data_IF_223457706166
#
_entry.id   IF_223457706166
#
_cell.length_a   1.000
_cell.length_b   1.000
_cell.length_c   1.000
_cell.angle_alpha   90.00
_cell.angle_beta   90.00
_cell.angle_gamma   90.00
#
_symmetry.space_group_name_H-M   'P 1'
#
loop_
_entity.id
_entity.type
_entity.pdbx_description
1 polymer ?
#
# COMPACT_ATOMS: atom_id res chain seq x y z
N UNK A 1 -5.47 -28.88 14.68
CA UNK A 1 -6.49 -28.39 14.05
C UNK A 1 -6.47 -26.78 14.64
N UNK A 2 -6.29 -25.43 14.01
CA UNK A 2 -6.31 -24.41 14.51
C UNK A 2 -7.88 -24.30 14.24
N UNK A 3 -8.43 -23.67 15.17
CA UNK A 3 -9.96 -22.92 15.13
C UNK A 3 -10.31 -21.69 14.24
N UNK A 4 -10.62 -21.80 13.38
CA UNK A 4 -11.04 -20.07 12.55
C UNK A 4 -11.77 -19.85 13.51
N UNK A 5 -11.07 -18.28 14.71
CA UNK A 5 -11.99 -17.94 14.75
C UNK A 5 -12.86 -16.91 13.74
N UNK A 6 -14.54 -17.14 13.32
CA UNK A 6 -14.39 -16.40 12.52
C UNK A 6 -14.63 -14.72 13.18
N UNK A 7 -14.09 -14.27 13.07
CA UNK A 7 -14.35 -12.60 13.19
C UNK A 7 -15.55 -12.31 12.28
N UNK A 8 -16.22 -11.58 13.17
CA UNK A 8 -17.38 -11.46 12.79
C UNK A 8 -17.73 -10.24 11.91
N UNK A 9 -17.78 -10.11 10.32
CA UNK A 9 -17.71 -9.54 9.15
C UNK A 9 -18.32 -8.24 9.58
N UNK A 10 -18.40 -7.29 10.83
CA UNK A 10 -19.27 -6.92 11.09
C UNK A 10 -18.54 -4.99 11.22
N UNK A 11 -18.43 -4.41 10.07
CA UNK A 11 -18.22 -3.34 10.15
C UNK A 11 -19.43 -2.33 10.74
N UNK A 12 -19.12 -2.05 12.20
CA UNK A 12 -20.67 -1.11 13.19
C UNK A 12 -21.14 -0.65 12.09
N UNK A 13 -22.80 -0.48 12.39
CA UNK A 13 -23.53 -0.19 12.55
C UNK A 13 -23.60 1.68 12.73
N UNK A 14 -22.77 2.48 11.97
CA UNK A 14 -23.14 3.88 12.09
C UNK A 14 -23.89 4.14 10.73
N UNK A 15 -25.14 4.63 10.35
CA UNK A 15 -25.99 5.52 9.45
C UNK A 15 -26.62 4.18 8.62
N UNK A 16 -26.96 3.07 8.72
CA UNK A 16 -27.73 2.41 8.60
C UNK A 16 -27.87 1.58 6.61
N UNK A 17 -26.73 1.91 6.17
CA UNK A 17 -26.53 1.09 4.64
C UNK A 17 -25.88 -0.30 5.13
N UNK A 18 -26.14 -1.56 5.06
CA UNK A 18 -25.23 -2.55 5.07
C UNK A 18 -24.59 -2.69 3.76
N UNK A 19 -22.98 -2.44 3.70
CA UNK A 19 -22.50 -2.56 2.73
C UNK A 19 -21.87 -4.10 2.75
N UNK A 20 -21.88 -4.88 1.89
CA UNK A 20 -21.66 -6.38 1.70
C UNK A 20 -20.28 -6.47 1.39
N UNK A 21 -19.24 -7.40 2.14
CA UNK A 21 -18.06 -7.44 1.45
C UNK A 21 -18.40 -8.20 1.26
N UNK A 22 -17.22 -8.68 -0.24
CA UNK A 22 -16.67 -9.75 -1.20
C UNK A 22 -15.56 -9.95 -0.66
N UNK A 23 -14.78 -11.28 -0.05
CA UNK A 23 -13.71 -11.38 0.65
C UNK A 23 -12.95 -11.65 -0.98
N UNK A 24 -12.35 -10.77 -1.46
CA UNK A 24 -10.86 -11.26 -2.12
C UNK A 24 -9.50 -11.85 -2.17
N UNK A 25 -9.29 -13.19 -2.76
CA UNK A 25 -8.09 -13.54 -2.42
C UNK A 25 -6.74 -13.27 -3.59
N UNK A 26 -5.50 -12.96 -2.77
CA UNK A 26 -4.07 -12.44 -3.83
C UNK A 26 -4.10 -13.98 -4.55
N UNK A 27 -3.80 -13.71 -6.13
CA UNK A 27 -3.56 -14.36 -7.09
C UNK A 27 -1.81 -14.75 -6.83
N UNK A 28 -1.52 -14.26 -6.26
CA UNK A 28 -0.39 -14.41 -5.52
C UNK A 28 0.61 -15.43 -4.91
N UNK A 29 -0.66 -15.43 -3.36
CA UNK A 29 -0.32 -15.69 -2.09
C UNK A 29 -1.90 -15.94 -1.64
N UNK A 30 -2.69 -17.58 -1.46
CA UNK A 30 -3.71 -17.65 -1.14
C UNK A 30 -4.05 -17.27 0.50
N UNK A 31 -2.84 -17.01 1.13
CA UNK A 31 -2.86 -16.92 2.26
C UNK A 31 -3.46 -15.13 2.67
N UNK A 32 -2.77 -14.97 1.33
CA UNK A 32 -3.77 -13.15 2.04
C UNK A 32 -5.06 -12.61 0.82
N UNK A 33 -5.89 -12.31 1.80
CA UNK A 33 -7.73 -12.11 2.08
C UNK A 33 -7.74 -10.70 2.05
N UNK A 34 -8.56 -10.09 1.56
CA UNK A 34 -9.03 -8.70 1.85
C UNK A 34 -10.14 -8.38 1.38
N UNK A 35 -11.01 -7.86 2.43
CA UNK A 35 -12.71 -6.98 2.24
C UNK A 35 -12.84 -5.73 1.57
N UNK A 36 -13.49 -6.44 0.19
CA UNK A 36 -13.80 -5.76 -0.67
C UNK A 36 -15.52 -4.95 -0.90
N UNK A 37 -15.52 -3.23 -0.23
CA UNK A 37 -16.95 -3.23 -0.78
C UNK A 37 -17.33 -2.21 -1.83
N UNK A 38 -18.20 -2.74 -2.41
CA UNK A 38 -18.95 -1.95 -3.67
C UNK A 38 -19.70 -0.73 -3.18
N UNK A 39 -19.86 0.56 -3.61
CA UNK A 39 -20.08 1.74 -2.97
C UNK A 39 -19.33 2.87 -4.33
N UNK A 40 -19.74 4.17 -3.60
CA UNK A 40 -18.98 5.46 -3.73
C UNK A 40 -18.12 5.69 -2.72
N UNK A 41 -17.09 5.56 -3.43
CA UNK A 41 -16.25 5.79 -1.88
C UNK A 41 -14.99 7.57 -2.55
N UNK A 42 -15.58 8.36 -1.96
CA UNK A 42 -14.41 9.33 -1.97
C UNK A 42 -13.06 9.66 -1.12
N UNK A 43 -12.19 9.85 -1.89
CA UNK A 43 -11.06 9.68 -1.39
C UNK A 43 -10.37 11.24 -1.70
N UNK A 44 -9.02 11.66 -1.53
CA UNK A 44 -8.44 13.21 -1.39
C UNK A 44 -8.51 13.60 -3.00
N UNK A 45 -7.95 12.30 -3.80
CA UNK A 45 -7.49 12.86 -5.25
C UNK A 45 -8.43 11.65 -6.17
N UNK A 46 -9.15 10.67 -5.75
CA UNK A 46 -10.36 10.10 -6.79
C UNK A 46 -11.89 9.80 -6.33
N UNK A 47 -12.58 9.61 -7.09
CA UNK A 47 -13.73 8.68 -6.83
C UNK A 47 -13.48 7.27 -6.98
N UNK A 48 -14.21 6.31 -6.02
CA UNK A 48 -13.83 4.79 -6.56
C UNK A 48 -15.05 4.12 -6.43
N UNK A 49 -15.53 3.49 -7.27
CA UNK A 49 -16.72 2.13 -7.07
C UNK A 49 -16.34 1.00 -5.97
N UNK A 50 -15.03 0.74 -5.64
CA UNK A 50 -14.78 -0.43 -4.84
C UNK A 50 -14.18 0.97 -3.16
N UNK A 51 -14.09 0.10 -2.02
CA UNK A 51 -13.07 0.33 -0.89
C UNK A 51 -12.33 -1.38 -0.50
N UNK A 52 -10.81 -0.86 -0.70
CA UNK A 52 -10.22 -2.44 -0.35
C UNK A 52 -10.14 -2.29 0.92
N UNK A 53 -10.56 -2.93 2.19
CA UNK A 53 -9.90 -2.49 3.37
C UNK A 53 -8.89 -3.93 4.00
N UNK A 54 -7.38 -2.82 3.40
CA UNK A 54 -6.25 -3.38 3.98
C UNK A 54 -5.58 -3.89 5.25
N UNK A 55 -6.53 -2.49 6.15
CA UNK A 55 -6.65 -3.04 7.81
C UNK A 55 -5.66 -3.94 8.01
N UNK A 56 -6.14 -5.16 8.06
CA UNK A 56 -5.30 -6.66 8.22
C UNK A 56 -4.34 -6.76 8.17
N UNK A 57 -3.52 -6.40 6.97
CA UNK A 57 -2.11 -6.50 6.34
C UNK A 57 -1.49 -5.51 7.06
N UNK A 58 -2.47 -4.45 7.36
CA UNK A 58 -1.32 -3.57 8.22
C UNK A 58 -0.69 -3.98 9.57
N UNK A 59 -1.67 -4.63 10.02
CA UNK A 59 -2.03 -4.42 11.38
C UNK A 59 -2.41 -5.81 12.37
N UNK A 60 -1.90 -6.77 11.62
CA UNK A 60 -2.12 -7.88 12.19
C UNK A 60 -0.59 -8.96 11.55
N UNK A 61 0.08 -9.09 12.58
CA UNK A 61 1.04 -10.15 12.75
C UNK A 61 1.24 -11.26 10.85
N UNK A 62 0.57 -11.87 11.24
CA UNK A 62 0.57 -12.73 10.24
C UNK A 62 0.04 -12.48 8.90
N UNK A 63 -1.09 -11.17 8.47
CA UNK A 63 -1.26 -11.07 7.41
C UNK A 63 -0.18 -9.92 6.71
N UNK A 64 0.68 -9.14 7.75
CA UNK A 64 1.59 -8.70 7.49
C UNK A 64 3.17 -9.11 7.26
N UNK A 65 3.30 -10.24 7.79
CA UNK A 65 4.20 -11.25 7.72
C UNK A 65 4.24 -12.05 5.70
N UNK A 66 3.07 -12.47 5.77
CA UNK A 66 2.90 -12.83 4.14
C UNK A 66 2.81 -11.99 3.27
N UNK A 67 2.33 -10.62 3.22
CA UNK A 67 2.31 -9.56 2.77
C UNK A 67 3.74 -9.14 2.61
N UNK A 68 4.58 -9.49 3.22
CA UNK A 68 5.82 -8.83 2.92
C UNK A 68 6.95 -10.25 2.29
N UNK A 69 6.46 -11.36 2.74
CA UNK A 69 6.91 -12.69 1.93
C UNK A 69 6.72 -12.42 0.84
N UNK A 70 5.43 -12.21 0.55
CA UNK A 70 5.39 -12.44 -1.23
C UNK A 70 5.82 -10.81 -2.14
N UNK A 71 6.01 -9.34 -1.28
CA UNK A 71 6.40 -8.55 -2.03
C UNK A 71 8.02 -8.50 -2.14
N UNK A 72 9.09 -9.63 -1.11
CA UNK A 72 10.15 -9.74 -1.26
C UNK A 72 10.45 -10.07 -2.17
N UNK A 73 9.62 -11.36 -2.81
CA UNK A 73 10.02 -11.85 -4.15
C UNK A 73 10.45 -11.35 -5.52
N UNK A 74 9.78 -10.14 -5.47
CA UNK A 74 9.90 -8.94 -6.67
C UNK A 74 11.76 -8.18 -6.25
N UNK A 75 12.08 -8.41 -5.18
CA UNK A 75 13.12 -7.44 -4.99
C UNK A 75 14.80 -8.05 -4.16
N UNK A 76 14.52 -9.61 -4.18
CA UNK A 76 15.47 -10.48 -3.38
C UNK A 76 16.76 -10.69 -4.54
N UNK A 77 16.87 -10.79 -5.91
CA UNK A 77 17.68 -10.88 -7.07
C UNK A 77 18.59 -10.02 -7.53
N UNK A 78 17.73 -9.21 -8.24
CA UNK A 78 18.07 -8.01 -9.14
C UNK A 78 18.29 -6.81 -8.38
N UNK A 79 17.16 -6.49 -7.40
CA UNK A 79 17.43 -4.80 -6.78
C UNK A 79 17.73 -4.95 -5.37
N UNK A 80 18.95 -4.07 -5.55
CA UNK A 80 19.49 -3.41 -3.76
C UNK A 80 18.60 -2.84 -3.29
N UNK A 81 18.81 -3.01 -2.11
CA UNK A 81 17.63 -2.24 -1.17
C UNK A 81 18.89 -2.20 0.01
N UNK A 82 18.76 -0.75 0.48
CA UNK A 82 19.57 -0.32 1.72
C UNK A 82 18.55 0.09 2.80
N UNK A 83 17.14 0.40 1.88
CA UNK A 83 16.29 1.11 3.02
C UNK A 83 15.00 1.17 2.30
N UNK A 84 13.67 1.37 3.25
CA UNK A 84 12.68 0.71 2.98
C UNK A 84 11.75 2.25 3.14
N UNK A 85 11.10 2.92 2.36
CA UNK A 85 10.61 3.92 2.65
C UNK A 85 8.97 3.58 3.11
N UNK A 86 8.71 3.73 4.45
CA UNK A 86 7.28 3.56 4.56
C UNK A 86 5.79 4.25 4.52
N UNK A 87 5.00 4.02 4.03
CA UNK A 87 3.99 5.19 3.93
C UNK A 87 2.94 4.64 4.43
N UNK A 88 1.69 5.50 4.99
CA UNK A 88 0.45 4.85 5.19
C UNK A 88 0.13 3.95 6.05
N UNK A 89 1.03 4.01 7.21
CA UNK A 89 1.22 2.87 8.22
C UNK A 89 1.63 1.73 7.70
N UNK A 90 2.23 1.11 6.61
CA UNK A 90 3.01 0.06 6.09
C UNK A 90 4.48 -0.75 7.16
N UNK A 91 4.67 0.39 8.11
CA UNK A 91 6.04 -0.01 8.86
C UNK A 91 6.37 -1.32 9.34
N UNK A 92 5.06 -1.78 9.25
CA UNK A 92 4.76 -3.68 10.61
C UNK A 92 5.29 -4.62 8.99
N UNK A 93 4.52 -3.96 7.88
CA UNK A 93 4.89 -5.10 6.04
C UNK A 93 6.67 -4.50 6.20
N UNK A 94 6.61 -3.15 6.11
CA UNK A 94 8.23 -3.01 5.94
C UNK A 94 9.15 -3.24 6.73
N UNK A 95 9.23 -3.92 7.94
CA UNK A 95 10.06 -4.98 9.11
C UNK A 95 9.71 -5.85 8.58
N UNK A 96 9.15 -6.81 8.39
CA UNK A 96 8.70 -8.02 7.54
C UNK A 96 9.32 -7.90 6.08
N UNK A 97 9.32 -7.08 5.56
CA UNK A 97 10.11 -7.06 4.01
C UNK A 97 11.80 -6.91 4.52
N UNK A 98 12.10 -5.97 5.25
CA UNK A 98 13.72 -6.12 5.43
C UNK A 98 14.33 -7.34 6.10
N UNK A 99 13.38 -7.90 6.97
CA UNK A 99 13.45 -9.66 7.31
C UNK A 99 13.58 -10.32 6.51
N UNK A 100 12.91 -10.19 5.51
CA UNK A 100 13.00 -11.45 4.39
C UNK A 100 13.99 -11.30 3.40
N UNK A 101 14.30 -9.57 2.76
CA UNK A 101 15.03 -9.52 1.71
C UNK A 101 16.37 -9.86 2.42
N UNK A 102 16.49 -9.56 3.58
CA UNK A 102 18.24 -9.17 4.23
C UNK A 102 18.75 -11.05 4.92
N UNK A 103 17.80 -11.65 4.96
CA UNK A 103 18.08 -13.16 4.87
C UNK A 103 18.80 -13.78 4.32
N UNK A 104 19.39 -15.02 4.78
CA UNK A 104 20.84 -15.65 4.22
C UNK A 104 20.38 -16.54 3.08
N UNK A 105 20.75 -15.87 1.63
CA UNK A 105 20.01 -16.70 0.81
C UNK A 105 21.41 -16.84 -0.74
N UNK A 106 22.02 -17.56 -0.97
CA UNK A 106 22.88 -17.63 -1.81
C UNK A 106 22.83 -16.50 -3.31
N UNK A 107 21.92 -16.35 -3.24
CA UNK A 107 21.28 -15.64 -4.57
C UNK A 107 20.99 -14.19 -4.29
N UNK A 108 20.66 -13.76 -3.10
CA UNK A 108 20.14 -12.42 -2.47
C UNK A 108 21.22 -11.68 -2.79
N UNK A 109 20.97 -10.77 -3.39
CA UNK A 109 21.88 -8.96 -3.26
C UNK A 109 21.88 -8.59 -2.29
N UNK A 110 20.73 -8.89 -1.13
CA UNK A 110 20.43 -8.38 0.04
C UNK A 110 20.83 -8.97 1.18
N UNK A 111 21.27 -10.05 1.05
CA UNK A 111 22.03 -11.02 1.63
C UNK A 111 22.48 -10.90 3.23
N UNK A 112 22.59 -10.52 4.25
CA UNK A 112 23.06 -10.17 5.43
C UNK A 112 22.99 -8.79 5.52
N UNK A 113 22.37 -7.72 4.41
CA UNK A 113 22.04 -6.25 4.90
C UNK A 113 21.53 -5.80 5.98
N UNK A 114 22.04 -5.18 6.61
CA UNK A 114 21.28 -3.75 7.58
C UNK A 114 20.40 -3.10 6.65
N UNK A 115 19.12 -3.48 6.40
CA UNK A 115 17.93 -2.92 6.08
C UNK A 115 17.56 -1.60 6.90
N UNK A 116 17.28 -0.43 6.66
CA UNK A 116 16.75 0.28 7.41
C UNK A 116 15.16 0.60 6.82
N UNK A 117 14.49 0.50 8.17
CA UNK A 117 13.00 1.05 7.89
C UNK A 117 12.58 2.22 7.83
N UNK A 118 12.34 3.09 7.45
CA UNK A 118 11.75 4.44 7.79
C UNK A 118 10.98 5.59 7.27
N UNK A 119 10.09 6.35 7.77
CA UNK A 119 9.01 6.81 7.34
C UNK A 119 9.11 8.17 7.37
N UNK A 120 8.60 9.18 6.26
CA UNK A 120 9.24 10.47 6.13
C UNK A 120 7.88 11.70 7.01
N UNK A 121 7.95 12.48 7.29
CA UNK A 121 6.61 13.45 7.75
C UNK A 121 6.13 14.40 7.13
N UNK A 122 4.72 14.79 7.05
CA UNK A 122 4.36 16.14 5.91
C UNK A 122 4.70 17.47 7.01
N UNK A 123 5.40 18.04 7.08
CA UNK A 123 5.48 19.34 6.73
C UNK A 123 4.36 20.24 6.97
N UNK A 124 4.60 21.42 7.45
CA UNK A 124 3.25 22.51 7.88
C UNK A 124 2.14 22.93 6.37
N UNK A 125 3.69 22.78 4.95
CA UNK A 125 2.99 22.69 4.06
C UNK A 125 2.05 21.47 2.81
N UNK A 126 2.48 20.38 4.02
CA UNK A 126 1.50 18.76 3.11
C UNK A 126 3.09 18.49 2.51
N UNK A 127 4.44 19.34 2.50
CA UNK A 127 5.41 18.64 1.48
C UNK A 127 6.30 16.89 2.76
N UNK A 128 6.45 16.09 2.17
CA UNK A 128 7.19 14.78 2.71
C UNK A 128 8.73 15.52 2.38
N UNK A 129 9.06 15.36 4.10
CA UNK A 129 10.46 15.42 4.64
C UNK A 129 11.04 14.22 5.34
N UNK A 130 12.76 14.18 5.44
CA UNK A 130 13.27 13.56 6.42
C UNK A 130 13.47 14.45 7.22
N UNK A 131 13.96 14.14 8.39
CA UNK A 131 14.58 14.65 10.02
C UNK A 131 16.44 14.44 9.69
N UNK A 132 16.97 15.63 10.11
CA UNK A 132 18.40 15.16 9.95
C UNK A 132 19.01 13.95 10.31
N UNK A 133 18.28 13.01 11.04
CA UNK A 133 18.84 12.37 11.88
C UNK A 133 18.54 10.93 10.92
N UNK A 134 17.14 10.87 9.96
CA UNK A 134 16.95 9.78 9.18
C UNK A 134 17.48 10.23 7.45
N UNK A 135 18.15 11.20 7.48
CA UNK A 135 18.97 11.85 5.95
C UNK A 135 20.00 10.83 5.79
N UNK A 136 21.07 10.49 6.36
CA UNK A 136 21.69 9.52 6.44
C UNK A 136 21.57 8.08 5.73
N UNK A 137 20.03 7.64 6.20
CA UNK A 137 19.51 6.56 6.01
C UNK A 137 18.64 6.51 4.23
N UNK A 138 18.93 7.44 3.71
CA UNK A 138 18.37 7.96 1.93
C UNK A 138 19.76 8.31 1.72
N UNK A 139 20.64 9.04 2.00
CA UNK A 139 21.82 9.85 0.71
C UNK A 139 22.40 8.78 0.41
N UNK A 140 22.65 8.48 -0.64
CA UNK A 140 23.00 7.88 -1.84
C UNK A 140 22.81 6.35 -1.24
N UNK A 141 21.76 5.93 -0.88
CA UNK A 141 20.95 4.62 -0.90
C UNK A 141 20.16 3.83 -1.40
N UNK A 142 20.20 2.68 -1.85
CA UNK A 142 19.03 1.56 -2.88
C UNK A 142 17.87 1.67 -2.03
N UNK A 143 17.07 2.58 -2.11
CA UNK A 143 15.59 2.11 -1.87
C UNK A 143 14.48 2.23 -1.93
N UNK A 144 13.79 1.65 -1.64
CA UNK A 144 12.53 0.67 -1.90
C UNK A 144 11.57 1.28 -1.08
N UNK A 145 10.03 1.78 -2.03
CA UNK A 145 9.43 2.54 -1.30
C UNK A 145 7.92 1.75 -0.98
N UNK A 146 7.36 1.44 -0.10
CA UNK A 146 6.64 0.68 0.67
C UNK A 146 5.47 1.91 0.79
N UNK A 147 4.50 1.40 -0.14
CA UNK A 147 2.93 2.48 -0.01
C UNK A 147 1.75 1.36 0.20
N UNK A 148 0.92 1.86 1.06
CA UNK A 148 -0.53 0.95 1.42
C UNK A 148 -1.29 0.91 -0.37
N UNK A 149 -1.75 2.25 -0.82
CA UNK A 149 -2.72 1.77 -2.04
C UNK A 149 -2.04 2.75 -2.99
N UNK A 150 -1.59 2.36 -4.38
CA UNK A 150 -1.64 3.53 -5.57
C UNK A 150 -2.41 3.67 -6.72
N UNK A 151 -3.27 4.47 -6.23
CA UNK A 151 -4.86 5.13 -7.51
C UNK A 151 -3.72 5.94 -8.13
N UNK A 152 -4.17 7.41 -7.68
CA UNK A 152 -3.41 7.83 -9.36
C UNK A 152 -1.97 8.19 -9.23
N UNK A 153 -0.68 7.46 -8.41
CA UNK A 153 0.04 7.76 -8.26
C UNK A 153 0.80 8.89 -7.65
N UNK A 154 -0.32 10.06 -7.22
CA UNK A 154 0.01 11.15 -6.83
C UNK A 154 1.18 11.14 -5.28
N UNK A 155 0.51 10.44 -4.78
CA UNK A 155 1.49 10.00 -2.99
C UNK A 155 2.92 9.58 -3.40
N UNK A 156 3.03 8.48 -4.45
CA UNK A 156 3.98 7.06 -4.88
C UNK A 156 5.11 8.54 -5.68
N UNK A 157 4.55 9.41 -6.94
CA UNK A 157 5.34 10.32 -7.24
C UNK A 157 5.75 11.48 -6.21
N UNK A 158 5.21 11.90 -5.31
CA UNK A 158 6.11 13.01 -4.05
C UNK A 158 6.66 12.26 -3.55
N UNK A 159 6.68 10.92 -3.07
CA UNK A 159 7.82 10.32 -2.48
C UNK A 159 8.70 10.22 -2.90
N UNK A 160 8.98 9.99 -4.30
CA UNK A 160 9.80 9.46 -5.22
C UNK A 160 10.61 10.66 -5.14
N UNK A 161 10.21 12.01 -5.62
CA UNK A 161 10.44 12.97 -5.78
C UNK A 161 11.47 13.50 -4.62
N UNK A 162 11.16 12.84 -3.14
CA UNK A 162 11.17 13.28 -1.68
C UNK A 162 12.74 12.89 -1.35
N UNK A 163 12.17 11.48 -1.85
CA UNK A 163 13.78 10.08 -1.78
C UNK A 163 14.77 10.84 -2.84
N UNK A 164 14.82 11.30 -3.82
CA UNK A 164 15.99 11.69 -4.89
C UNK A 164 16.30 13.57 -4.57
N UNK A 165 14.93 13.80 -3.76
CA UNK A 165 16.01 15.23 -3.54
C UNK A 165 16.71 15.03 -2.45
N UNK A 166 16.73 13.65 -1.54
CA UNK A 166 17.37 13.95 -0.14
C UNK A 166 18.50 12.62 -0.53
N UNK A 167 18.94 12.69 -2.02
CA UNK A 167 19.82 12.14 -2.80
C UNK A 167 19.92 10.23 -2.98
N UNK A 168 18.72 9.79 -2.72
CA UNK A 168 18.27 8.53 -2.52
C UNK A 168 18.08 8.03 -4.05
N UNK A 169 18.31 6.48 -4.39
CA UNK A 169 18.04 5.87 -5.83
C UNK A 169 17.05 5.05 -5.35
N UNK A 170 15.72 5.12 -6.29
CA UNK A 170 14.69 4.55 -5.64
C UNK A 170 14.90 3.44 -6.80
N UNK A 171 14.85 1.83 -6.27
CA UNK A 171 14.83 0.91 -6.71
C UNK A 171 13.45 0.16 -7.28
N UNK A 172 12.60 0.65 -6.69
CA UNK A 172 11.03 0.10 -7.19
C UNK A 172 9.83 0.65 -6.15
N UNK A 173 8.93 0.12 -6.60
CA UNK A 173 7.82 0.73 -5.40
C UNK A 173 6.54 -0.71 -5.01
N UNK A 174 6.69 -0.94 -3.86
CA UNK A 174 5.76 -1.94 -3.40
C UNK A 174 4.23 -1.33 -2.88
N UNK A 175 3.21 -1.92 -3.16
CA UNK A 175 2.22 -1.50 -2.99
C UNK A 175 1.25 -2.65 -2.33
N UNK A 176 0.38 -2.68 -1.36
CA UNK A 176 -1.30 -3.38 -1.21
C UNK A 176 -1.55 -3.67 -2.29
N UNK A 177 -2.06 -2.68 -3.03
CA UNK A 177 -2.46 -2.09 -4.10
C UNK A 177 -2.27 -1.59 -5.24
N UNK A 178 -2.10 -1.15 -6.51
CA UNK A 178 -2.02 -0.77 -7.34
C UNK A 178 -2.86 -0.41 -8.50
N UNK A 179 -3.04 0.37 -9.39
CA UNK A 179 -4.00 0.64 -10.47
C UNK A 179 -3.09 0.69 -11.59
N UNK A 180 -1.48 1.20 -10.74
CA UNK A 180 -0.65 1.82 -11.88
C UNK A 180 0.94 0.57 -11.93
N UNK A 181 0.81 0.04 -12.95
CA UNK A 181 2.12 -0.85 -13.10
C UNK A 181 3.48 -0.05 -13.07
N UNK A 182 3.45 1.57 -13.21
CA UNK A 182 4.80 1.86 -12.82
C UNK A 182 4.21 3.49 -12.68
N UNK A 183 5.40 4.57 -11.72
CA UNK A 183 5.26 5.93 -11.23
C UNK A 183 6.52 6.10 -12.08
N UNK A 184 6.77 7.54 -12.85
CA UNK A 184 7.65 8.27 -13.97
C UNK A 184 9.23 7.11 -13.86
N UNK A 185 8.63 5.51 -14.53
CA UNK A 185 9.47 4.94 -15.12
C UNK A 185 9.67 3.73 -14.05
N UNK A 186 9.51 3.87 -12.95
CA UNK A 186 9.63 3.34 -11.57
C UNK A 186 8.73 1.97 -11.52
N UNK A 187 9.05 0.41 -11.73
CA UNK A 187 8.16 -0.14 -11.81
C UNK A 187 7.47 -0.26 -10.08
N UNK A 188 6.12 -0.61 -10.41
CA UNK A 188 5.18 -0.81 -8.86
C UNK A 188 4.96 -2.25 -9.02
N UNK A 189 5.27 -2.84 -7.85
CA UNK A 189 4.74 -4.43 -7.39
C UNK A 189 3.71 -4.64 -6.70
N UNK A 190 2.49 -5.17 -6.92
CA UNK A 190 1.29 -5.23 -5.86
C UNK A 190 1.00 -6.67 -5.38
N UNK A 191 0.32 -6.49 -4.82
CA UNK A 191 -0.56 -8.04 -3.76
C UNK A 191 -2.05 -8.05 -4.96
N UNK A 192 -2.56 -6.85 -4.89
CA UNK A 192 -4.00 -6.63 -5.68
C UNK A 192 -3.90 -5.88 -7.13
N UNK A 193 -4.43 -5.86 -7.75
CA UNK A 193 -4.44 -5.08 -8.86
C UNK A 193 -5.94 -4.77 -9.25
N UNK A 194 -6.60 -3.59 -10.00
CA UNK A 194 -8.18 -3.89 -10.44
C UNK A 194 -8.41 -5.15 -11.32
N UNK A 195 -7.52 -6.11 -11.95
CA UNK A 195 -8.09 -7.24 -12.32
C UNK A 195 -8.47 -8.10 -11.50
N UNK A 196 -8.53 -7.76 -10.21
CA UNK A 196 -8.72 -8.70 -9.20
C UNK A 196 -9.95 -8.32 -8.67
N UNK A 197 -10.98 -7.37 -9.15
CA UNK A 197 -11.69 -6.65 -9.13
C UNK A 197 -12.80 -6.39 -10.19
N UNK A 198 -13.86 -7.08 -10.65
CA UNK A 198 -14.58 -7.04 -10.83
C UNK A 198 -15.81 -5.75 -11.44
N UNK A 199 -15.49 -4.85 -12.37
CA UNK A 199 -15.99 -3.49 -12.40
C UNK A 199 -15.31 -2.33 -11.79
N UNK A 200 -14.42 -2.37 -11.27
CA UNK A 200 -13.62 -1.52 -10.64
C UNK A 200 -13.01 -0.08 -11.33
N UNK A 201 -13.74 0.98 -10.66
CA UNK A 201 -13.33 2.25 -11.39
C UNK A 201 -13.16 3.14 -10.34
N UNK A 202 -12.32 3.83 -10.76
CA UNK A 202 -11.46 5.18 -10.41
C UNK A 202 -11.50 5.97 -10.77
N UNK A 203 -12.05 7.03 -10.69
CA UNK A 203 -11.72 8.64 -11.62
C UNK A 203 -11.28 9.60 -11.08
N UNK A 204 -11.22 10.89 -11.35
CA UNK A 204 -10.87 11.98 -10.77
C UNK A 204 -12.70 12.61 -10.54
N UNK A 205 -12.46 13.53 -9.40
CA UNK A 205 -13.77 13.91 -8.93
C UNK A 205 -14.65 14.30 -10.06
N UNK A 206 -14.10 15.34 -10.64
CA UNK A 206 -15.03 16.12 -11.95
C UNK A 206 -15.59 14.70 -13.20
N UNK A 207 -14.72 13.80 -12.81
CA UNK A 207 -14.91 13.16 -14.23
C UNK A 207 -15.69 11.56 -13.83
N UNK A 208 -15.80 11.74 -12.66
CA UNK A 208 -16.83 10.90 -11.66
C UNK A 208 -17.86 10.21 -12.53
N UNK A 209 -18.27 8.66 -12.72
CA UNK A 209 -19.60 8.35 -13.87
C UNK A 209 -20.61 8.34 -12.53
N UNK A 210 -20.14 7.92 -11.34
CA UNK A 210 -21.32 7.53 -10.37
C UNK A 210 -21.90 9.31 -9.83
N UNK A 211 -21.08 9.87 -9.82
CA UNK A 211 -21.55 11.67 -9.19
C UNK A 211 -22.43 12.16 -10.21
N UNK A 212 -22.11 11.50 -11.84
CA UNK A 212 -22.68 12.42 -12.94
C UNK A 212 -23.84 11.33 -13.11
N UNK A 213 -24.17 10.47 -12.57
CA UNK A 213 -25.32 9.79 -12.10
C UNK A 213 -26.31 10.41 -11.10
N UNK A 214 -25.87 10.55 -10.52
CA UNK A 214 -26.33 10.96 -8.93
C UNK A 214 -26.41 10.50 -8.29
N UNK A 215 -25.38 9.23 -7.97
CA UNK A 215 -25.56 8.62 -6.74
C UNK A 215 -24.52 9.48 -5.84
N UNK A 216 -24.85 9.17 -4.47
CA UNK A 216 -24.15 9.74 -3.48
C UNK A 216 -23.24 9.18 -3.24
N UNK A 217 -22.18 9.96 -2.69
CA UNK A 217 -21.23 9.10 -1.73
C UNK A 217 -21.66 8.61 -0.43
N UNK A 218 -21.23 7.09 -0.71
CA UNK A 218 -21.20 6.27 0.87
C UNK A 218 -20.51 6.80 1.95
N UNK A 219 -19.09 7.31 1.56
CA UNK A 219 -17.99 7.06 2.57
C UNK A 219 -16.91 8.04 1.98
N UNK A 220 -16.41 8.76 3.07
CA UNK A 220 -15.03 9.10 2.78
C UNK A 220 -13.89 8.09 3.40
N UNK A 221 -12.67 7.96 1.84
CA UNK A 221 -11.93 6.99 2.51
C UNK A 221 -10.41 7.43 2.28
N UNK A 222 -9.45 6.92 2.69
CA UNK A 222 -8.13 6.98 3.17
C UNK A 222 -7.16 5.80 2.80
N UNK A 223 -6.26 5.82 3.41
CA UNK A 223 -5.16 4.81 3.52
C UNK A 223 -4.92 4.03 5.01
N UNK A 224 -5.81 5.09 5.86
CA UNK A 224 -6.04 4.54 7.37
C UNK A 224 -7.44 3.89 7.52
N UNK A 225 -8.30 4.19 6.62
CA UNK A 225 -9.89 3.25 6.91
C UNK A 225 -10.83 4.39 5.68
N UNK A 226 -11.95 4.20 5.83
CA UNK A 226 -13.25 4.90 5.74
C UNK A 226 -13.82 5.50 7.30
N UNK A 227 -14.75 6.30 6.31
CA UNK A 227 -15.47 7.39 7.40
C UNK A 227 -16.92 7.24 6.83
N UNK A 228 -18.23 6.52 7.24
CA UNK A 228 -19.08 6.68 6.45
C UNK A 228 -19.89 8.30 6.54
N UNK A 229 -20.92 8.66 5.71
CA UNK A 229 -21.63 9.97 6.01
C UNK A 229 -23.26 9.89 5.98
#
# INVERSE_FOLDING_TARGET
VILKADMPNTFHKTGGKNMNAIQLTSRFNPQLEVSVFQGHFATRHSHNSHYIDITRMKHEFTMAREAAMTLAQNYAYDKGVDTIVCLDGSEVIGAFLARHLAKKEVFSVNSNKNINVVTPEYDSNGQLIFRDNLTPMIVGREVLILISTVNSGKSARRTLECVQYYGGKVQGIAAIFSMLEQVDGIPVYSLFSPDDIAGYISSSPKECPMCRAGQKIDALANSFGLSML
#
